data_IF_031037752815
#
_entry.id   IF_031037752815
#
_cell.length_a   1.000
_cell.length_b   1.000
_cell.length_c   1.000
_cell.angle_alpha   90.00
_cell.angle_beta   90.00
_cell.angle_gamma   90.00
#
_symmetry.space_group_name_H-M   'P 1'
#
loop_
_entity.id
_entity.type
_entity.pdbx_description
1 polymer ?
#
# COMPACT_ATOMS: atom_id res chain seq x y z
N UNK A 1 1.91 -16.49 27.55
CA UNK A 1 1.01 -17.22 26.71
C UNK A 1 -0.06 -16.69 27.21
N UNK A 2 -1.43 -16.11 26.55
CA UNK A 2 -2.44 -15.24 26.43
C UNK A 2 -2.57 -15.31 27.82
N UNK A 3 -2.77 -16.26 28.93
CA UNK A 3 -3.21 -15.60 30.40
C UNK A 3 -2.11 -14.69 30.96
N UNK A 4 -0.51 -15.00 30.94
CA UNK A 4 0.24 -13.84 31.29
C UNK A 4 0.23 -12.88 30.83
N UNK A 5 -0.03 -12.69 29.54
CA UNK A 5 -0.32 -11.11 28.49
C UNK A 5 -1.69 -10.41 29.49
N UNK A 6 -2.43 -11.25 29.45
CA UNK A 6 -3.59 -10.83 30.49
C UNK A 6 -3.34 -10.46 31.47
N UNK A 7 -2.34 -11.03 32.38
CA UNK A 7 -2.27 -10.48 33.64
C UNK A 7 -1.45 -9.31 33.83
N UNK A 8 -0.45 -9.16 32.83
CA UNK A 8 0.18 -8.08 32.48
C UNK A 8 0.03 -6.88 32.64
N UNK A 9 -1.31 -7.17 31.45
CA UNK A 9 -1.91 -5.54 30.97
C UNK A 9 -3.35 -5.25 32.10
N UNK A 10 -3.60 -6.27 33.14
CA UNK A 10 -4.39 -5.83 34.60
C UNK A 10 -3.58 -5.59 35.17
N UNK A 11 -2.45 -5.61 35.24
CA UNK A 11 -1.42 -5.43 36.36
C UNK A 11 -1.42 -3.32 35.59
N UNK A 12 -0.85 -3.33 34.42
CA UNK A 12 -0.77 -2.04 34.10
C UNK A 12 -2.08 -1.08 34.24
N UNK A 13 -3.10 -1.75 33.61
CA UNK A 13 -4.33 -1.14 33.84
C UNK A 13 -4.74 -0.92 35.25
N UNK A 14 -4.55 -1.55 36.26
CA UNK A 14 -5.07 -1.85 37.45
C UNK A 14 -3.81 -0.51 38.54
N UNK A 15 -2.71 0.10 38.05
CA UNK A 15 -1.94 1.09 38.58
C UNK A 15 -0.45 -0.17 39.64
N UNK A 16 -0.85 -1.51 39.07
CA UNK A 16 -0.09 -2.18 40.09
C UNK A 16 1.69 -1.79 39.62
N UNK A 17 2.02 -1.26 38.78
CA UNK A 17 3.36 -1.43 38.35
C UNK A 17 3.54 -0.21 38.67
N UNK A 18 3.09 0.64 39.58
CA UNK A 18 3.96 2.11 40.29
C UNK A 18 3.84 3.33 39.52
N UNK A 19 4.64 4.11 39.42
CA UNK A 19 4.60 5.39 38.66
C UNK A 19 5.41 5.17 37.45
N UNK A 20 5.59 4.73 36.76
CA UNK A 20 5.94 4.26 35.21
C UNK A 20 4.63 4.52 34.61
N UNK A 21 5.09 5.49 33.13
CA UNK A 21 4.18 5.59 32.33
C UNK A 21 4.20 4.69 30.98
N UNK A 22 2.70 4.61 30.58
CA UNK A 22 2.94 3.75 29.37
C UNK A 22 2.46 4.43 27.75
N UNK A 23 3.01 4.16 27.03
CA UNK A 23 2.23 4.79 25.61
C UNK A 23 1.82 3.36 25.31
N UNK A 24 0.78 2.91 24.21
CA UNK A 24 0.55 1.96 23.77
C UNK A 24 0.08 2.51 22.46
N UNK A 25 0.29 1.98 21.34
CA UNK A 25 0.36 2.03 20.22
C UNK A 25 -0.79 0.28 19.68
N UNK A 26 -1.99 0.86 19.10
CA UNK A 26 -2.99 -0.11 18.54
C UNK A 26 -3.01 0.11 17.19
N UNK A 27 -2.32 -0.68 16.42
CA UNK A 27 -2.33 -0.39 15.17
C UNK A 27 -3.85 -0.98 14.40
N UNK A 28 -4.43 -1.05 13.64
CA UNK A 28 -5.92 -1.71 13.32
C UNK A 28 -6.73 -2.31 14.18
N UNK A 29 -7.28 -1.78 14.94
CA UNK A 29 -8.39 -2.21 16.36
C UNK A 29 -9.44 -3.09 15.32
N UNK A 30 -9.71 -2.79 14.30
CA UNK A 30 -10.93 -3.28 13.52
C UNK A 30 -10.75 -4.71 12.52
N UNK A 31 -9.00 -4.83 12.84
CA UNK A 31 -8.36 -6.10 12.27
C UNK A 31 -8.71 -7.41 13.68
N UNK A 32 -8.97 -6.76 14.99
CA UNK A 32 -9.20 -7.65 16.01
C UNK A 32 -10.33 -9.27 15.73
N UNK A 33 -9.81 -10.10 15.14
CA UNK A 33 -10.28 -10.98 14.78
C UNK A 33 -11.75 -11.42 15.90
N UNK A 34 -11.75 -10.99 16.77
CA UNK A 34 -12.75 -11.45 18.03
C UNK A 34 -13.88 -10.27 17.96
N UNK A 35 -14.67 -9.84 19.08
CA UNK A 35 -15.76 -8.76 19.21
C UNK A 35 -14.99 -7.57 19.37
N UNK A 36 -15.21 -6.49 18.36
CA UNK A 36 -14.95 -4.76 18.58
C UNK A 36 -15.07 -4.37 19.54
N UNK A 37 -16.54 -4.88 20.38
CA UNK A 37 -16.44 -4.65 21.90
C UNK A 37 -15.89 -4.80 22.98
N UNK A 38 -14.68 -5.97 22.56
CA UNK A 38 -13.87 -6.40 23.48
C UNK A 38 -12.84 -5.74 23.11
N UNK A 39 -11.99 -5.45 22.52
CA UNK A 39 -11.33 -4.29 21.65
C UNK A 39 -11.62 -3.59 22.58
N UNK A 40 -12.59 -2.53 22.27
CA UNK A 40 -13.11 -1.35 22.95
C UNK A 40 -13.03 -1.33 24.50
N UNK A 41 -13.56 -2.25 24.78
CA UNK A 41 -13.33 -2.20 26.27
C UNK A 41 -12.35 -2.36 27.20
N UNK A 42 -10.98 -3.49 26.46
CA UNK A 42 -9.67 -3.20 26.77
C UNK A 42 -9.08 -1.78 26.97
N UNK A 43 -8.98 -1.01 25.49
CA UNK A 43 -8.81 0.06 25.78
C UNK A 43 -9.51 0.84 26.46
N UNK A 44 -10.27 0.57 27.03
CA UNK A 44 -11.24 1.39 28.25
C UNK A 44 -10.31 1.06 29.98
N UNK A 45 -10.71 -0.01 29.77
CA UNK A 45 -9.60 -0.31 31.19
C UNK A 45 -8.46 -0.22 31.32
N UNK A 46 -7.79 -0.01 30.50
CA UNK A 46 -6.18 0.47 30.31
C UNK A 46 -6.15 2.10 30.94
N UNK A 47 -6.49 2.76 30.11
CA UNK A 47 -6.84 4.24 30.16
C UNK A 47 -7.21 4.81 31.26
N UNK A 48 -7.93 3.74 32.55
CA UNK A 48 -8.55 4.38 33.58
C UNK A 48 -7.00 4.41 34.52
N UNK A 49 -5.96 3.93 34.36
CA UNK A 49 -4.67 4.40 34.77
C UNK A 49 -4.44 5.41 34.06
N UNK A 50 -4.00 6.54 34.71
CA UNK A 50 -3.82 7.70 34.46
C UNK A 50 -2.45 7.43 33.86
N UNK A 51 -0.90 6.85 34.17
CA UNK A 51 -0.11 6.72 33.50
C UNK A 51 -0.11 6.04 32.30
N UNK A 52 -1.26 5.84 31.62
CA UNK A 52 -1.19 4.87 30.03
C UNK A 52 -1.98 5.81 29.68
N UNK A 53 -1.22 6.17 28.60
CA UNK A 53 -1.67 6.72 27.11
C UNK A 53 -1.88 5.59 26.12
N UNK A 54 -3.33 5.62 25.13
CA UNK A 54 -3.22 4.90 24.04
C UNK A 54 -3.28 5.46 22.80
N UNK A 55 -2.85 5.27 22.03
CA UNK A 55 -3.18 5.63 20.59
C UNK A 55 -3.90 4.26 19.95
N UNK A 56 -4.98 4.61 19.11
CA UNK A 56 -5.40 3.60 18.63
C UNK A 56 -5.90 4.13 17.27
N UNK A 57 -5.48 3.39 16.31
CA UNK A 57 -6.08 3.46 14.71
C UNK A 57 -6.93 2.29 14.07
N UNK A 58 -8.08 2.96 13.60
CA UNK A 58 -9.02 1.48 12.89
C UNK A 58 -9.80 2.29 11.64
N UNK A 59 -10.12 1.26 10.94
CA UNK A 59 -11.36 1.95 10.09
C UNK A 59 -11.95 2.45 10.84
N UNK A 60 -13.42 3.74 10.27
CA UNK A 60 -14.70 4.11 10.69
C UNK A 60 -15.52 2.91 11.15
N UNK A 61 -15.62 1.69 11.85
CA UNK A 61 -16.70 1.12 12.18
C UNK A 61 -17.14 1.60 13.37
N UNK A 62 -18.36 1.29 12.66
CA UNK A 62 -19.75 1.49 13.71
C UNK A 62 -19.20 1.57 15.14
N UNK A 63 -18.93 0.83 15.86
CA UNK A 63 -18.36 0.21 17.35
C UNK A 63 -17.18 1.09 17.72
N UNK A 64 -16.35 1.16 17.02
CA UNK A 64 -15.17 2.19 17.19
C UNK A 64 -15.54 3.46 16.94
N UNK A 65 -15.92 4.26 16.16
CA UNK A 65 -16.23 5.59 16.15
C UNK A 65 -17.47 5.76 17.15
N UNK A 66 -18.46 5.16 17.36
CA UNK A 66 -19.05 5.16 18.34
C UNK A 66 -18.44 5.09 19.74
N UNK A 67 -17.58 4.44 20.12
CA UNK A 67 -16.53 4.28 21.29
C UNK A 67 -15.64 5.26 21.23
N UNK A 68 -15.10 5.70 20.71
CA UNK A 68 -13.95 7.01 20.65
C UNK A 68 -14.44 8.33 20.12
N UNK A 69 -15.86 8.58 19.84
CA UNK A 69 -16.49 9.67 19.19
C UNK A 69 -15.67 11.09 20.21
N UNK A 70 -15.71 10.91 21.35
CA UNK A 70 -15.68 12.00 22.62
C UNK A 70 -14.01 12.24 22.88
N UNK A 71 -13.01 11.76 22.35
CA UNK A 71 -12.04 11.51 22.29
C UNK A 71 -10.77 12.55 21.00
N UNK A 72 -9.61 12.92 21.56
CA UNK A 72 -9.01 13.14 20.26
C UNK A 72 -8.72 12.51 19.48
N UNK A 73 -8.99 12.94 17.85
CA UNK A 73 -8.91 12.20 16.82
C UNK A 73 -8.25 12.84 15.79
N UNK A 74 -7.70 11.60 15.20
CA UNK A 74 -7.00 12.39 13.48
C UNK A 74 -7.42 11.77 12.71
N UNK A 75 -8.20 12.55 12.00
CA UNK A 75 -8.77 11.63 10.28
C UNK A 75 -7.70 11.63 9.43
N UNK A 76 -6.59 10.78 9.11
CA UNK A 76 -5.75 10.75 8.26
C UNK A 76 -5.99 11.51 7.07
N UNK A 77 -7.25 11.01 6.32
CA UNK A 77 -7.28 11.47 4.89
C UNK A 77 -7.42 13.23 4.72
N UNK A 78 -7.46 13.97 5.78
CA UNK A 78 -7.86 15.05 5.85
C UNK A 78 -6.33 16.03 6.06
N UNK A 79 -5.60 14.92 6.84
CA UNK A 79 -4.08 15.18 7.11
C UNK A 79 -3.17 15.20 5.46
N UNK A 80 -3.83 14.30 4.79
CA UNK A 80 -2.54 13.39 3.46
C UNK A 80 -2.76 14.48 2.38
N UNK A 81 -4.38 15.19 2.68
CA UNK A 81 -4.72 16.01 1.17
C UNK A 81 -3.49 17.08 0.96
N UNK A 82 -2.62 17.32 1.58
CA UNK A 82 -1.43 18.22 0.97
C UNK A 82 -0.37 17.46 0.63
N UNK A 83 -0.10 16.28 1.21
CA UNK A 83 1.65 15.55 0.42
C UNK A 83 0.69 14.97 -0.74
N UNK A 84 -0.28 14.62 -0.93
CA UNK A 84 -0.65 13.99 -2.21
C UNK A 84 -1.02 15.30 -3.23
N UNK A 85 -1.35 16.06 -3.13
CA UNK A 85 -1.49 17.39 -3.72
C UNK A 85 0.08 17.53 -4.48
N UNK A 86 1.27 17.46 -3.22
CA UNK A 86 2.43 18.15 -3.67
C UNK A 86 2.49 16.49 -4.69
N UNK A 87 2.60 15.42 -4.12
CA UNK A 87 2.95 14.55 -4.75
C UNK A 87 2.45 14.10 -6.65
N UNK A 88 1.02 14.26 -6.48
CA UNK A 88 0.63 14.79 -7.66
C UNK A 88 1.25 15.91 -8.92
N UNK A 89 1.50 17.05 -7.96
CA UNK A 89 2.09 18.13 -8.53
C UNK A 89 3.50 17.31 -9.46
N UNK A 90 4.36 16.56 -8.17
CA UNK A 90 5.91 16.67 -8.56
C UNK A 90 6.06 15.29 -9.94
N UNK A 91 5.30 14.21 -9.60
CA UNK A 91 4.92 13.05 -10.77
C UNK A 91 4.15 13.35 -11.89
N UNK A 92 3.33 14.28 -11.74
CA UNK A 92 2.61 14.75 -13.00
C UNK A 92 2.91 15.63 -14.04
N UNK A 93 2.79 16.75 -12.90
CA UNK A 93 2.36 18.04 -13.08
C UNK A 93 3.89 18.63 -13.92
N UNK A 94 4.99 18.08 -13.12
CA UNK A 94 6.54 18.13 -13.85
C UNK A 94 7.07 17.26 -14.95
N UNK A 95 6.21 16.50 -15.33
CA UNK A 95 6.96 15.80 -16.54
C UNK A 95 6.50 16.33 -17.70
N UNK A 96 7.71 16.15 -18.55
CA UNK A 96 8.02 16.99 -19.66
C UNK A 96 7.03 17.09 -20.76
N UNK A 97 6.04 16.32 -20.93
CA UNK A 97 4.73 15.98 -21.48
C UNK A 97 3.35 16.91 -21.21
N UNK A 98 3.13 16.56 -20.03
CA UNK A 98 2.77 17.71 -19.37
C UNK A 98 2.49 19.16 -18.87
N UNK A 99 3.83 19.69 -18.82
CA UNK A 99 4.53 21.09 -19.08
C UNK A 99 4.15 21.21 -20.63
N UNK A 100 3.99 20.40 -21.66
CA UNK A 100 3.99 20.91 -22.65
C UNK A 100 2.04 21.01 -23.06
N UNK A 101 1.61 20.19 -22.60
CA UNK A 101 -0.11 20.41 -22.57
C UNK A 101 -0.02 21.26 -21.58
N UNK A 102 0.33 22.01 -20.47
CA UNK A 102 -0.37 22.85 -20.02
C UNK A 102 -0.02 24.31 -20.08
N UNK A 103 1.12 24.69 -21.47
CA UNK A 103 1.18 25.67 -22.04
C UNK A 103 0.23 25.91 -23.27
N UNK A 104 -0.39 24.76 -23.45
CA UNK A 104 -1.97 24.88 -24.29
C UNK A 104 -3.20 24.67 -23.75
N UNK A 105 -3.45 24.17 -22.98
CA UNK A 105 -4.34 23.68 -22.09
C UNK A 105 -4.07 23.82 -20.47
N UNK A 106 -4.07 24.68 -19.91
CA UNK A 106 -3.61 24.68 -18.62
C UNK A 106 -4.66 24.96 -17.57
N UNK A 107 -6.44 24.71 -18.16
CA UNK A 107 -7.37 24.53 -17.22
C UNK A 107 -7.51 22.68 -17.21
N UNK A 108 -6.80 22.61 -18.00
CA UNK A 108 -7.46 20.77 -18.42
C UNK A 108 -6.16 20.46 -17.73
N UNK A 109 -5.05 20.62 -17.67
CA UNK A 109 -3.96 20.14 -17.21
C UNK A 109 -4.13 19.92 -15.37
N UNK A 110 -4.50 21.17 -15.09
CA UNK A 110 -4.57 21.26 -13.79
C UNK A 110 -5.96 20.34 -12.74
N UNK A 111 -6.85 20.22 -13.59
CA UNK A 111 -8.31 19.80 -13.70
C UNK A 111 -7.38 17.97 -13.59
N UNK A 112 -7.18 17.90 -14.47
CA UNK A 112 -6.32 16.40 -14.25
C UNK A 112 -5.49 16.07 -12.57
N UNK A 113 -5.00 17.16 -12.24
CA UNK A 113 -4.25 17.01 -11.36
C UNK A 113 -5.15 16.92 -9.74
N UNK A 114 -6.30 17.88 -9.98
CA UNK A 114 -6.82 18.08 -8.72
C UNK A 114 -8.05 16.80 -8.72
N UNK A 115 -8.71 16.39 -10.08
CA UNK A 115 -9.62 14.91 -10.01
C UNK A 115 -8.57 13.92 -9.39
N UNK A 116 -7.14 13.55 -9.33
CA UNK A 116 -6.87 12.69 -8.88
C UNK A 116 -6.71 13.19 -7.64
N UNK A 117 -5.97 13.90 -6.95
CA UNK A 117 -6.39 15.02 -5.75
C UNK A 117 -7.34 13.81 -4.70
N UNK A 118 -8.49 14.67 -5.32
CA UNK A 118 -10.03 14.19 -4.86
C UNK A 118 -10.39 13.06 -4.85
N UNK A 119 -10.57 11.69 -5.97
CA UNK A 119 -10.67 10.85 -5.96
C UNK A 119 -9.71 9.82 -5.36
N UNK A 120 -8.67 10.22 -4.92
CA UNK A 120 -7.64 9.31 -3.64
C UNK A 120 -8.17 9.14 -2.47
N UNK A 121 -9.35 10.40 -2.07
CA UNK A 121 -9.97 10.09 -0.69
C UNK A 121 -8.85 10.27 0.40
N UNK A 122 -7.72 10.67 0.60
CA UNK A 122 -6.60 10.18 1.18
C UNK A 122 -5.62 9.01 1.33
N UNK A 123 -5.99 8.06 0.48
CA UNK A 123 -5.30 6.92 0.60
C UNK A 123 -4.38 7.36 -0.87
N UNK A 124 -3.08 7.04 0.31
CA UNK A 124 -2.08 7.61 -0.40
C UNK A 124 -0.89 6.24 -1.48
N UNK A 125 -1.54 5.13 -1.38
CA UNK A 125 -0.81 4.27 -1.91
C UNK A 125 -2.27 4.52 -3.77
N UNK A 126 -3.13 4.69 -3.43
CA UNK A 126 -4.21 5.04 -4.60
C UNK A 126 -3.43 5.96 -5.63
N UNK A 127 -2.90 6.98 -4.85
CA UNK A 127 -2.23 8.31 -5.85
C UNK A 127 -0.78 7.68 -6.28
N UNK A 128 -0.29 6.91 -5.79
CA UNK A 128 1.00 6.34 -6.30
C UNK A 128 0.89 5.10 -7.25
N UNK A 129 -0.21 4.49 -7.52
CA UNK A 129 -0.74 3.46 -8.66
C UNK A 129 -1.48 4.39 -9.99
N UNK A 130 -2.08 5.61 -9.74
CA UNK A 130 -2.73 5.73 -10.68
C UNK A 130 -1.46 7.04 -11.73
N UNK A 131 -0.88 7.25 -10.63
CA UNK A 131 0.72 8.36 -11.20
C UNK A 131 1.50 7.85 -11.83
N UNK A 132 1.83 6.18 -11.16
CA UNK A 132 2.64 5.38 -12.19
C UNK A 132 1.67 4.75 -13.80
N UNK A 133 0.45 4.41 -13.33
CA UNK A 133 -0.26 4.29 -14.93
C UNK A 133 -0.31 5.33 -15.57
N UNK A 134 -0.46 6.89 -15.21
CA UNK A 134 -0.72 7.63 -16.35
C UNK A 134 0.23 7.91 -17.17
N UNK A 135 1.87 7.86 -15.98
CA UNK A 135 3.26 8.25 -16.62
C UNK A 135 3.36 7.40 -17.75
N UNK A 136 2.85 5.54 -17.75
CA UNK A 136 2.95 4.70 -18.89
C UNK A 136 2.19 5.72 -19.58
N UNK A 137 1.30 6.04 -20.12
CA UNK A 137 0.37 6.71 -20.89
C UNK A 137 0.29 8.18 -21.42
N UNK A 138 1.81 8.72 -20.62
CA UNK A 138 2.39 9.77 -21.21
C UNK A 138 3.32 9.47 -21.99
N UNK A 139 4.04 8.03 -22.09
CA UNK A 139 4.70 7.46 -23.43
C UNK A 139 4.18 7.19 -25.20
N UNK A 140 2.85 7.18 -24.60
CA UNK A 140 1.86 7.44 -25.75
C UNK A 140 1.31 9.06 -26.49
N UNK A 141 2.10 9.97 -25.62
CA UNK A 141 1.68 11.52 -26.37
C UNK A 141 0.42 11.77 -26.17
N UNK A 142 -0.67 11.39 -25.23
CA UNK A 142 -2.18 11.33 -25.03
C UNK A 142 -2.33 12.53 -24.78
N UNK A 143 -3.57 13.21 -25.36
CA UNK A 143 -3.86 14.43 -24.97
C UNK A 143 -4.69 15.03 -23.97
N UNK A 144 -4.68 16.16 -23.41
CA UNK A 144 -5.57 16.46 -22.20
C UNK A 144 -7.17 15.87 -22.16
N UNK A 145 -7.92 15.91 -23.29
CA UNK A 145 -8.74 14.59 -23.27
C UNK A 145 -8.97 13.44 -22.60
N UNK A 146 -7.96 12.33 -23.23
CA UNK A 146 -7.39 11.58 -23.34
C UNK A 146 -7.15 11.23 -21.89
N UNK A 147 -5.85 11.94 -21.31
CA UNK A 147 -5.56 11.64 -20.48
C UNK A 147 -6.65 11.97 -19.27
N UNK A 148 -7.81 13.04 -19.51
CA UNK A 148 -8.62 13.18 -18.46
C UNK A 148 -9.81 12.09 -18.45
N UNK A 149 -10.13 11.11 -19.72
CA UNK A 149 -11.00 10.04 -19.82
C UNK A 149 -10.32 9.10 -18.66
N UNK A 150 -9.29 8.81 -19.07
CA UNK A 150 -8.47 7.65 -17.91
C UNK A 150 -8.43 8.29 -16.91
N UNK A 151 -8.31 9.52 -16.27
CA UNK A 151 -8.64 9.77 -15.18
C UNK A 151 -9.86 9.40 -14.13
N UNK A 152 -11.24 9.85 -15.33
CA UNK A 152 -12.63 9.67 -14.86
C UNK A 152 -13.37 8.45 -14.77
N UNK A 153 -12.20 7.16 -15.19
CA UNK A 153 -12.17 5.52 -15.45
C UNK A 153 -11.94 4.97 -14.38
N UNK A 154 -11.20 6.02 -13.60
CA UNK A 154 -10.08 5.93 -12.67
C UNK A 154 -11.54 5.15 -11.61
N UNK A 155 -11.06 3.92 -10.75
CA UNK A 155 -12.44 3.79 -9.42
C UNK A 155 -12.12 4.51 -8.43
N UNK A 156 -12.69 5.12 -7.38
CA UNK A 156 -12.28 5.45 -6.44
C UNK A 156 -11.47 4.54 -5.08
N UNK A 157 -12.46 3.40 -4.87
CA UNK A 157 -11.97 2.83 -3.81
C UNK A 157 -10.84 1.70 -4.42
N UNK A 158 -9.79 1.78 -3.25
CA UNK A 158 -8.62 0.79 -3.81
C UNK A 158 -8.96 -0.97 -4.43
N UNK A 159 -9.63 -1.46 -3.69
CA UNK A 159 -9.92 -2.25 -4.42
C UNK A 159 -10.39 -2.68 -5.69
N UNK A 160 -11.30 -1.66 -6.02
CA UNK A 160 -12.05 -1.52 -7.67
C UNK A 160 -10.67 -1.47 -8.39
N UNK A 161 -9.67 -0.54 -7.92
CA UNK A 161 -8.64 0.59 -8.42
C UNK A 161 -7.88 -1.27 -9.13
N UNK A 162 -7.57 -2.00 -7.94
CA UNK A 162 -6.69 -3.76 -7.96
C UNK A 162 -7.94 -4.49 -9.20
N UNK A 163 -8.99 -4.21 -9.23
CA UNK A 163 -9.36 -5.14 -10.18
C UNK A 163 -9.38 -4.68 -11.34
N UNK A 164 -9.35 -2.97 -11.61
CA UNK A 164 -9.33 -2.60 -13.14
C UNK A 164 -7.99 -2.54 -13.42
N UNK A 165 -6.60 -2.57 -12.49
CA UNK A 165 -4.99 -2.62 -12.80
C UNK A 165 -5.11 -4.09 -13.27
N UNK A 166 -5.54 -5.23 -12.45
CA UNK A 166 -5.74 -6.54 -12.37
C UNK A 166 -6.21 -7.31 -14.07
N UNK A 167 -7.34 -6.31 -14.99
CA UNK A 167 -7.99 -6.79 -15.31
C UNK A 167 -7.33 -5.64 -17.32
N UNK A 168 -6.26 -5.11 -16.91
CA UNK A 168 -5.97 -4.33 -18.15
C UNK A 168 -4.43 -5.63 -18.28
N UNK A 169 -3.95 -6.30 -17.64
CA UNK A 169 -3.22 -7.65 -17.93
C UNK A 169 -3.47 -8.38 -18.89
N UNK A 170 -3.26 -8.43 -20.33
CA UNK A 170 -3.00 -8.78 -21.34
C UNK A 170 -2.62 -10.38 -20.93
N UNK A 171 -3.79 -11.04 -21.33
CA UNK A 171 -3.68 -12.61 -21.36
C UNK A 171 -2.36 -13.51 -21.45
N UNK A 172 -1.85 -13.13 -21.87
CA UNK A 172 -0.40 -13.95 -22.01
C UNK A 172 -0.01 -13.78 -20.91
N UNK A 173 0.12 -12.90 -20.35
CA UNK A 173 0.98 -12.53 -19.10
C UNK A 173 0.16 -12.95 -17.40
N UNK A 174 -1.24 -12.90 -17.44
CA UNK A 174 -1.78 -13.42 -16.14
C UNK A 174 -1.45 -14.75 -15.67
N UNK A 175 -1.28 -15.40 -16.16
CA UNK A 175 -0.32 -16.87 -15.55
C UNK A 175 1.21 -16.48 -14.67
N UNK A 176 1.87 -15.62 -15.91
CA UNK A 176 3.12 -15.12 -15.03
C UNK A 176 2.83 -14.02 -13.98
N UNK A 177 2.16 -13.05 -14.12
CA UNK A 177 1.77 -12.14 -13.26
C UNK A 177 1.23 -12.44 -11.82
N UNK A 178 -0.35 -13.72 -11.81
CA UNK A 178 -0.73 -14.28 -11.04
C UNK A 178 0.49 -15.28 -10.11
N UNK A 179 1.39 -15.95 -10.57
CA UNK A 179 2.85 -16.71 -9.67
C UNK A 179 3.79 -15.55 -8.85
N UNK A 180 3.85 -14.55 -9.66
CA UNK A 180 4.56 -14.09 -9.12
C UNK A 180 4.31 -12.94 -7.96
N UNK A 181 2.82 -12.50 -8.36
CA UNK A 181 2.28 -12.36 -6.74
C UNK A 181 1.65 -13.30 -5.53
N UNK A 182 1.33 -14.14 -5.97
CA UNK A 182 1.54 -15.48 -5.10
C UNK A 182 2.66 -15.94 -4.54
N UNK A 183 3.58 -15.98 -4.90
CA UNK A 183 5.28 -16.14 -4.56
C UNK A 183 5.33 -14.71 -3.54
N UNK A 184 5.11 -14.03 -3.57
CA UNK A 184 5.65 -12.66 -2.77
C UNK A 184 4.75 -12.72 -1.87
N UNK A 185 3.63 -12.84 -1.75
CA UNK A 185 1.87 -13.01 -0.86
C UNK A 185 2.82 -14.35 0.24
N UNK A 186 2.70 -15.45 -0.07
CA UNK A 186 3.37 -16.65 0.34
C UNK A 186 4.86 -16.38 1.25
N UNK A 187 5.46 -15.98 0.82
CA UNK A 187 6.50 -15.27 1.45
C UNK A 187 6.69 -14.51 2.68
N UNK A 188 5.49 -13.65 2.47
CA UNK A 188 4.93 -12.65 3.54
C UNK A 188 4.08 -13.31 4.63
N UNK A 189 3.68 -14.30 4.48
CA UNK A 189 3.02 -15.45 5.26
C UNK A 189 3.89 -16.17 5.91
N UNK A 190 4.96 -17.05 5.16
CA UNK A 190 5.76 -17.99 5.90
C UNK A 190 7.22 -17.11 6.63
N UNK A 191 7.45 -16.10 6.61
CA UNK A 191 9.02 -15.82 7.24
C UNK A 191 8.48 -14.46 7.86
N UNK A 192 9.21 -14.48 9.23
CA UNK A 192 9.38 -13.15 9.93
C UNK A 192 10.25 -11.85 9.25
N UNK A 193 11.27 -12.56 8.00
CA UNK A 193 11.85 -12.01 7.28
C UNK A 193 11.27 -11.13 6.04
N UNK A 194 10.39 -11.61 5.74
CA UNK A 194 9.66 -11.08 4.22
C UNK A 194 10.09 -10.40 3.60
N UNK A 195 11.36 -11.59 2.73
CA UNK A 195 12.25 -11.05 1.93
C UNK A 195 11.98 -11.57 0.46
N UNK A 196 11.72 -11.31 -0.49
CA UNK A 196 12.00 -12.54 -1.42
C UNK A 196 13.34 -11.63 -2.33
N UNK A 197 14.47 -12.50 -2.02
CA UNK A 197 15.29 -12.16 -2.55
C UNK A 197 15.15 -12.04 -4.60
N UNK A 198 15.72 -10.48 -4.86
CA UNK A 198 14.92 -10.60 -6.47
C UNK A 198 15.62 -10.95 -7.50
N UNK A 199 16.86 -11.74 -7.20
CA UNK A 199 17.85 -12.52 -7.89
C UNK A 199 17.36 -14.08 -8.08
N UNK A 200 16.74 -14.74 -6.58
CA UNK A 200 16.08 -15.34 -6.65
C UNK A 200 14.69 -15.68 -7.35
N UNK A 201 14.71 -14.95 -7.44
CA UNK A 201 13.20 -14.93 -7.81
C UNK A 201 13.07 -14.54 -9.31
N UNK A 202 13.89 -14.11 -9.75
CA UNK A 202 14.32 -13.68 -11.63
C UNK A 202 14.61 -15.11 -12.21
N UNK A 203 15.86 -16.05 -11.14
CA UNK A 203 16.15 -17.31 -11.58
C UNK A 203 14.85 -17.97 -11.91
N UNK A 204 14.10 -18.09 -10.76
CA UNK A 204 12.58 -19.09 -10.57
C UNK A 204 11.63 -18.20 -11.75
N UNK A 205 11.35 -17.49 -12.55
CA UNK A 205 10.82 -16.95 -13.11
C UNK A 205 11.42 -16.41 -14.89
N UNK A 206 12.74 -17.23 -15.43
CA UNK A 206 13.23 -17.37 -16.11
C UNK A 206 12.86 -18.98 -16.25
N UNK A 207 13.08 -19.80 -15.28
CA UNK A 207 12.29 -21.19 -15.70
C UNK A 207 10.96 -21.52 -15.77
N UNK A 208 10.03 -20.35 -15.40
CA UNK A 208 8.82 -20.61 -15.45
C UNK A 208 8.38 -20.99 -14.20
N UNK A 209 8.76 -20.76 -12.91
CA UNK A 209 8.54 -21.49 -11.82
C UNK A 209 8.59 -22.60 -11.84
N UNK A 210 9.01 -23.61 -12.78
CA UNK A 210 9.54 -24.97 -12.83
C UNK A 210 10.54 -25.31 -11.68
N UNK A 211 10.35 -25.53 -10.29
CA UNK A 211 10.89 -26.27 -10.01
C UNK A 211 12.42 -27.33 -10.85
N UNK A 212 11.37 -28.16 -10.76
CA UNK A 212 12.24 -29.17 -11.67
C UNK A 212 13.38 -28.51 -12.72
N UNK A 213 13.17 -27.62 -13.22
CA UNK A 213 14.01 -26.76 -14.07
C UNK A 213 15.03 -26.15 -13.56
N UNK A 214 14.82 -25.51 -12.25
CA UNK A 214 16.05 -24.94 -11.53
C UNK A 214 17.09 -25.95 -11.16
N UNK A 215 18.13 -24.87 -11.65
CA UNK A 215 19.27 -25.78 -11.19
C UNK A 215 19.88 -25.26 -10.34
N UNK A 216 20.42 -25.62 -9.05
CA UNK A 216 21.06 -24.83 -8.07
C UNK A 216 21.72 -23.98 -8.42
N UNK A 217 21.56 -22.46 -8.05
CA UNK A 217 22.23 -21.72 -8.22
C UNK A 217 24.08 -21.07 -7.84
N UNK A 218 24.82 -22.18 -8.58
CA UNK A 218 26.04 -22.50 -7.75
C UNK A 218 26.60 -21.37 -9.02
N UNK A 219 27.37 -20.28 -8.95
CA UNK A 219 28.24 -19.66 -9.32
C UNK A 219 27.79 -18.40 -10.77
N UNK A 220 26.38 -17.83 -10.17
CA UNK A 220 25.96 -16.65 -10.80
C UNK A 220 26.90 -15.99 -10.96
N UNK A 221 27.70 -15.55 -12.08
CA UNK A 221 28.61 -14.17 -11.83
C UNK A 221 27.64 -12.83 -11.68
N UNK A 222 28.14 -11.72 -10.98
CA UNK A 222 28.07 -10.56 -10.27
C UNK A 222 26.85 -9.66 -11.37
N UNK A 223 27.40 -9.54 -12.32
CA UNK A 223 27.14 -9.20 -13.83
C UNK A 223 25.47 -9.93 -13.89
N UNK A 224 26.05 -11.32 -14.45
CA UNK A 224 24.94 -12.10 -14.88
C UNK A 224 23.61 -12.05 -14.03
N UNK A 225 23.92 -11.95 -12.62
CA UNK A 225 22.75 -11.29 -11.51
C UNK A 225 22.59 -9.98 -12.08
N UNK A 226 23.19 -9.08 -11.91
CA UNK A 226 22.38 -7.57 -12.07
C UNK A 226 21.45 -8.01 -13.49
N UNK A 227 21.69 -8.17 -14.44
CA UNK A 227 20.70 -8.84 -15.65
C UNK A 227 19.58 -9.15 -15.03
N UNK A 228 19.80 -10.24 -14.59
CA UNK A 228 18.54 -11.03 -14.20
C UNK A 228 17.47 -10.22 -13.46
N UNK A 229 18.35 -9.31 -12.55
CA UNK A 229 17.49 -8.65 -11.61
C UNK A 229 16.50 -7.30 -12.28
N UNK A 230 17.30 -6.87 -13.44
CA UNK A 230 16.83 -5.33 -14.28
C UNK A 230 15.88 -6.51 -15.48
N UNK A 231 15.99 -7.26 -15.84
CA UNK A 231 14.85 -8.07 -16.44
C UNK A 231 13.43 -8.39 -15.62
N UNK A 232 13.80 -8.71 -14.54
CA UNK A 232 12.54 -8.90 -13.63
C UNK A 232 11.74 -7.50 -13.06
N UNK A 233 12.68 -6.93 -12.89
CA UNK A 233 11.96 -5.64 -13.05
C UNK A 233 10.98 -4.96 -13.56
N UNK A 234 11.63 -4.95 -15.24
CA UNK A 234 11.00 -4.43 -16.25
C UNK A 234 9.67 -5.26 -16.29
N UNK A 235 10.03 -6.68 -15.95
CA UNK A 235 8.55 -7.34 -16.12
C UNK A 235 7.56 -7.62 -14.82
N UNK A 236 8.04 -7.11 -13.62
CA UNK A 236 7.10 -6.32 -12.59
C UNK A 236 6.21 -5.21 -13.05
N UNK A 237 7.00 -4.41 -13.36
CA UNK A 237 5.82 -3.25 -13.98
C UNK A 237 4.73 -3.72 -14.84
N UNK A 238 5.33 -4.30 -15.53
CA UNK A 238 4.09 -4.90 -17.30
C UNK A 238 3.39 -6.06 -16.96
N UNK A 239 3.37 -6.93 -15.61
CA UNK A 239 3.34 -7.97 -15.27
C UNK A 239 2.67 -7.51 -14.18
N UNK A 240 2.74 -6.87 -13.14
CA UNK A 240 1.66 -6.74 -11.45
C UNK A 240 1.72 -5.18 -11.46
N UNK A 241 1.37 -4.49 -12.47
CA UNK A 241 0.86 -3.35 -12.54
C UNK A 241 1.55 -2.20 -11.42
N UNK A 242 2.44 -2.42 -10.78
CA UNK A 242 3.12 -1.67 -9.48
C UNK A 242 3.21 -2.23 -8.36
N UNK A 243 2.50 -3.37 -8.53
CA UNK A 243 1.82 -3.93 -6.82
C UNK A 243 2.93 -4.35 -6.62
N UNK A 244 4.06 -4.85 -7.63
CA UNK A 244 5.16 -5.82 -7.07
C UNK A 244 6.13 -4.60 -7.43
N UNK A 245 7.72 -4.49 -6.61
CA UNK A 245 8.46 -3.33 -7.02
C UNK A 245 9.63 -3.98 -6.20
N UNK A 246 10.65 -3.37 -6.81
CA UNK A 246 12.28 -3.99 -6.09
C UNK A 246 12.67 -2.76 -5.55
N UNK A 247 13.09 -3.15 -4.11
CA UNK A 247 13.86 -2.25 -3.35
C UNK A 247 15.29 -2.31 -3.31
#
# INVERSE_FOLDING_TARGET
SLAEMREAFNMIGGGRVGTRKFCIFIDGLDEYAGNYVDGVTFVRTLVANPNVKIVVSSRPVPACVQAFSNKPQLQLQDLTEGDITEYVNDTIGSHPHMEILSKSDPVGTNRIQRDIGEKASGVFLWVCLVCHSLLESFACYDSVSELQYLVDELPREIEDLFQHMLSRIKPRYQEEAAKLLLICYQSQLASEDNRVYTASLAIANEYGFDLARMREPRGLAREEGAAKCQILEGRLRSRCCGLLEIN
#
